data_IF_003151728099
#
_entry.id   IF_003151728099
#
_cell.length_a   1.000
_cell.length_b   1.000
_cell.length_c   1.000
_cell.angle_alpha   90.00
_cell.angle_beta   90.00
_cell.angle_gamma   90.00
#
_symmetry.space_group_name_H-M   'P 1'
#
loop_
_entity.id
_entity.type
_entity.pdbx_description
1 polymer ?
#
# COMPACT_ATOMS: atom_id res chain seq x y z
N UNK A 1 42.31 0.54 -4.96
CA UNK A 1 42.10 -0.58 -5.40
C UNK A 1 41.03 -1.11 -4.75
N UNK A 2 41.24 -1.47 -3.08
CA UNK A 2 39.56 -2.40 -2.15
C UNK A 2 39.06 -1.01 -2.39
N UNK A 3 39.03 0.41 -2.35
CA UNK A 3 38.22 1.34 -1.66
C UNK A 3 36.76 1.14 -2.87
N UNK A 4 36.93 0.81 -4.09
CA UNK A 4 35.35 0.13 -4.62
C UNK A 4 34.81 -0.73 -4.13
N UNK A 5 35.25 -1.69 -3.52
CA UNK A 5 34.80 -2.31 -3.35
C UNK A 5 33.78 -2.82 -2.09
N UNK A 6 34.03 -1.65 -1.44
CA UNK A 6 32.95 -0.95 -0.69
C UNK A 6 31.75 -0.24 -0.77
N UNK A 7 32.21 0.46 -1.75
CA UNK A 7 30.85 1.64 -2.47
C UNK A 7 29.71 -0.02 -2.76
N UNK A 8 30.41 -0.75 -3.74
CA UNK A 8 29.38 -2.06 -4.19
C UNK A 8 28.33 -2.62 -2.89
N UNK A 9 29.20 -3.08 -1.98
CA UNK A 9 28.45 -3.24 -0.45
C UNK A 9 27.53 -2.84 -0.11
N UNK A 10 27.71 -1.51 -0.09
CA UNK A 10 26.53 -0.25 0.62
C UNK A 10 25.19 -0.20 -0.27
N UNK A 11 25.46 -0.76 -1.67
CA UNK A 11 24.32 -0.45 -3.12
C UNK A 11 23.68 -1.52 -2.72
N UNK A 12 23.83 -2.67 -2.26
CA UNK A 12 23.27 -3.97 -2.32
C UNK A 12 22.31 -4.03 -0.73
N UNK A 13 23.09 -3.60 0.38
CA UNK A 13 22.33 -3.11 1.09
C UNK A 13 20.71 -2.56 1.56
N UNK A 14 20.90 -1.72 0.35
CA UNK A 14 19.82 -0.71 0.05
C UNK A 14 18.70 -1.18 -0.64
N UNK A 15 18.90 -1.96 -1.48
CA UNK A 15 17.77 -2.91 -2.08
C UNK A 15 17.19 -3.73 -1.50
N UNK A 16 17.48 -4.00 0.12
CA UNK A 16 16.99 -5.28 0.69
C UNK A 16 15.68 -4.81 1.52
N UNK A 17 15.66 -3.41 1.77
CA UNK A 17 14.90 -2.97 2.89
C UNK A 17 13.70 -2.60 2.19
N UNK A 18 13.13 -2.20 0.70
CA UNK A 18 11.98 -1.78 0.10
C UNK A 18 10.97 -3.22 -0.61
N UNK A 19 9.91 -3.29 -0.25
CA UNK A 19 8.99 -3.99 -1.23
C UNK A 19 8.29 -3.50 -1.92
N UNK A 20 8.25 -4.07 -2.97
CA UNK A 20 7.45 -3.29 -4.30
C UNK A 20 5.88 -3.24 -4.07
N UNK A 21 5.37 -2.51 -4.65
CA UNK A 21 4.01 -2.12 -4.30
C UNK A 21 3.45 -3.50 -4.86
N UNK A 22 3.27 -4.07 -5.86
CA UNK A 22 2.93 -4.68 -6.38
C UNK A 22 2.78 -6.22 -5.33
N UNK A 23 3.75 -6.71 -4.34
CA UNK A 23 4.12 -7.58 -3.78
C UNK A 23 3.00 -7.10 -2.02
N UNK A 24 3.01 -5.53 -2.12
CA UNK A 24 2.54 -4.96 -1.30
C UNK A 24 0.98 -5.35 -1.00
N UNK A 25 0.69 -4.96 -2.22
CA UNK A 25 -1.11 -4.97 -2.78
C UNK A 25 -1.31 -6.43 -3.07
N UNK A 26 -0.59 -7.42 -3.16
CA UNK A 26 -0.78 -8.77 -3.43
C UNK A 26 -1.07 -9.56 -1.85
N UNK A 27 -0.06 -8.87 -0.98
CA UNK A 27 -0.17 -9.68 0.57
C UNK A 27 -1.21 -8.98 1.84
N UNK A 28 -1.47 -7.59 1.21
CA UNK A 28 -1.63 -6.70 2.34
C UNK A 28 -3.50 -5.92 2.15
N UNK A 29 -3.93 -6.31 0.60
CA UNK A 29 -4.92 -5.47 0.00
C UNK A 29 -5.74 -6.42 -0.87
N UNK A 30 -5.24 -7.74 -1.88
CA UNK A 30 -6.22 -8.29 -2.55
C UNK A 30 -6.95 -9.24 -2.60
N UNK A 31 -6.80 -9.66 -0.81
CA UNK A 31 -8.11 -10.89 -0.60
C UNK A 31 -9.19 -10.12 -0.38
N UNK A 32 -9.07 -8.34 0.33
CA UNK A 32 -10.49 -8.13 0.05
C UNK A 32 -11.07 -7.41 -1.20
N UNK A 33 -9.87 -6.67 -1.67
CA UNK A 33 -10.34 -5.46 -2.65
C UNK A 33 -9.95 -6.48 -4.06
N UNK A 34 -9.64 -7.92 -4.27
CA UNK A 34 -9.61 -8.70 -5.59
C UNK A 34 -7.89 -8.18 -6.02
N UNK A 35 -7.39 -9.16 -6.79
CA UNK A 35 -6.15 -9.26 -7.55
C UNK A 35 -6.19 -7.95 -8.40
N UNK A 36 -7.68 -7.34 -9.21
CA UNK A 36 -7.40 -6.00 -9.61
C UNK A 36 -8.34 -4.83 -9.56
N UNK A 37 -8.07 -5.09 -7.73
CA UNK A 37 -9.13 -3.96 -7.39
C UNK A 37 -10.36 -3.68 -7.67
N UNK A 38 -10.89 -4.56 -7.81
CA UNK A 38 -12.19 -4.06 -8.63
C UNK A 38 -13.58 -5.40 -7.89
N UNK A 39 -13.18 -4.98 -6.21
CA UNK A 39 -13.86 -6.52 -5.75
C UNK A 39 -14.89 -5.13 -5.00
N UNK A 40 -16.11 -5.28 -4.54
CA UNK A 40 -16.77 -4.68 -3.55
C UNK A 40 -16.86 -5.40 -2.30
N UNK A 41 -15.94 -4.82 -1.27
CA UNK A 41 -15.69 -5.44 0.06
C UNK A 41 -16.84 -5.25 0.75
N UNK A 42 -17.81 -6.03 1.87
CA UNK A 42 -18.73 -5.72 2.66
C UNK A 42 -19.52 -4.48 2.59
N UNK A 43 -20.01 -4.59 0.98
CA UNK A 43 -21.07 -3.84 0.44
C UNK A 43 -20.73 -2.36 0.34
N UNK A 44 -19.19 -2.38 -0.07
CA UNK A 44 -18.91 -0.77 0.04
C UNK A 44 -19.23 -0.83 -1.68
N UNK A 45 -19.43 0.93 -2.02
CA UNK A 45 -19.94 1.26 -3.45
C UNK A 45 -18.96 1.30 -4.59
N UNK A 46 -17.62 0.97 -4.37
CA UNK A 46 -16.57 1.49 -5.42
C UNK A 46 -15.12 0.82 -5.17
N UNK A 47 -15.14 0.46 -6.16
CA UNK A 47 -13.86 -0.09 -6.38
C UNK A 47 -12.87 0.89 -6.25
N UNK A 48 -11.68 -0.29 -5.55
CA UNK A 48 -10.23 1.03 -5.52
C UNK A 48 -9.66 1.25 -6.56
N UNK A 49 -9.93 0.43 -7.57
CA UNK A 49 -9.20 0.58 -8.80
C UNK A 49 -9.81 2.20 -9.04
N UNK A 50 -10.66 2.28 -9.20
CA UNK A 50 -11.81 3.32 -9.50
C UNK A 50 -11.38 5.08 -9.64
N UNK A 51 -10.49 4.51 -8.05
CA UNK A 51 -9.96 6.00 -7.23
C UNK A 51 -8.80 6.39 -7.98
N UNK A 52 -8.60 7.89 -7.32
CA UNK A 52 -7.43 8.21 -7.64
C UNK A 52 -6.71 8.15 -6.54
N UNK A 53 -5.31 8.63 -7.06
CA UNK A 53 -3.70 8.49 -6.13
C UNK A 53 -4.75 9.04 -5.04
N UNK A 54 -4.74 10.33 -5.27
CA UNK A 54 -5.09 11.07 -3.86
C UNK A 54 -6.33 10.45 -2.71
N UNK A 55 -6.88 9.98 -3.92
CA UNK A 55 -8.64 9.23 -2.89
C UNK A 55 -8.04 7.94 -2.28
N UNK A 56 -6.96 7.47 -2.51
CA UNK A 56 -6.63 6.15 -2.32
C UNK A 56 -5.49 6.49 -1.12
N UNK A 57 -5.17 7.47 -1.03
CA UNK A 57 -3.91 8.06 0.13
C UNK A 57 -4.85 8.50 1.24
N UNK A 58 -6.12 9.21 1.19
CA UNK A 58 -6.78 9.69 2.12
C UNK A 58 -7.52 8.46 2.57
N UNK A 59 -7.85 7.85 2.01
CA UNK A 59 -8.63 6.75 2.26
C UNK A 59 -7.98 5.88 3.06
N UNK A 60 -7.19 5.31 2.90
CA UNK A 60 -6.07 4.76 3.70
C UNK A 60 -5.96 5.44 5.48
N UNK A 61 -5.22 6.44 5.07
CA UNK A 61 -5.20 7.01 6.03
C UNK A 61 -6.55 7.62 7.01
N UNK A 62 -7.58 7.35 6.68
CA UNK A 62 -8.67 8.04 7.26
C UNK A 62 -9.26 7.35 7.69
N UNK A 63 -9.01 6.09 7.38
CA UNK A 63 -10.00 4.78 8.07
C UNK A 63 -9.01 4.23 9.11
N UNK A 64 -7.72 3.97 8.66
CA UNK A 64 -6.48 3.84 9.75
C UNK A 64 -6.88 5.04 11.17
N UNK A 65 -6.88 6.47 11.39
CA UNK A 65 -7.31 7.01 11.91
C UNK A 65 -8.00 7.22 12.57
N UNK A 66 -9.13 6.64 12.12
CA UNK A 66 -10.75 6.22 12.87
C UNK A 66 -12.15 7.52 12.51
N UNK A 67 -11.30 8.37 11.70
CA UNK A 67 -11.44 9.54 10.81
C UNK A 67 -13.19 9.27 10.38
N UNK A 68 -12.51 8.42 9.16
CA UNK A 68 -13.58 7.94 8.23
C UNK A 68 -13.94 6.36 8.98
N UNK A 69 -15.88 6.65 9.16
CA UNK A 69 -15.81 5.22 9.63
C UNK A 69 -15.99 3.52 8.98
N UNK A 70 -16.13 2.76 9.46
CA UNK A 70 -16.22 1.59 8.47
C UNK A 70 -15.88 0.71 10.20
N UNK A 71 -16.20 -0.65 9.44
CA UNK A 71 -16.57 -2.18 10.51
C UNK A 71 -14.90 -1.42 10.80
N UNK A 72 -15.21 -2.43 12.13
CA UNK A 72 -13.85 -2.46 13.49
C UNK A 72 -12.93 -2.98 12.65
N UNK A 73 -12.74 -3.82 11.98
CA UNK A 73 -11.46 -4.97 11.49
C UNK A 73 -10.97 -4.48 10.19
N UNK A 74 -11.60 -2.93 9.85
CA UNK A 74 -11.21 -2.25 8.41
C UNK A 74 -10.22 -1.37 9.11
N UNK A 75 -10.74 -0.64 10.20
CA UNK A 75 -10.01 0.02 10.88
C UNK A 75 -8.34 -0.52 11.41
N UNK A 76 -8.57 -1.43 11.78
CA UNK A 76 -7.34 -2.52 12.53
C UNK A 76 -6.91 -2.94 11.64
N UNK A 77 -6.96 -2.96 10.02
CA UNK A 77 -6.32 -3.44 9.01
C UNK A 77 -5.37 -2.29 9.09
N UNK A 78 -5.65 -1.34 8.43
CA UNK A 78 -5.65 -0.16 7.77
C UNK A 78 -4.70 0.63 8.74
N UNK A 79 -4.89 0.58 9.89
CA UNK A 79 -4.14 0.93 11.03
C UNK A 79 -2.72 0.47 11.22
N UNK A 80 -2.86 -0.88 11.30
CA UNK A 80 -1.73 -2.05 11.03
C UNK A 80 -0.37 -1.89 9.70
N UNK A 81 -1.28 -1.52 8.81
CA UNK A 81 -0.97 -1.49 7.66
C UNK A 81 0.02 0.07 7.75
N UNK A 82 -0.70 1.41 8.42
CA UNK A 82 -0.04 2.39 8.11
C UNK A 82 1.15 2.63 9.44
N UNK A 83 1.49 1.53 10.44
CA UNK A 83 2.47 1.66 10.99
C UNK A 83 3.76 1.25 10.25
N UNK A 84 3.73 0.37 9.09
CA UNK A 84 5.01 -0.01 8.59
C UNK A 84 5.12 0.31 7.48
N UNK A 85 4.86 1.58 7.16
CA UNK A 85 4.35 2.33 5.60
C UNK A 85 4.69 3.68 5.46
N UNK A 86 5.71 3.85 4.79
CA UNK A 86 5.89 5.32 4.54
C UNK A 86 5.11 6.11 3.55
N UNK A 87 5.35 7.50 3.94
CA UNK A 87 4.39 8.66 2.62
C UNK A 87 5.03 7.67 1.24
N UNK A 88 6.02 7.54 1.18
CA UNK A 88 6.41 7.68 -0.08
C UNK A 88 5.85 5.92 -0.73
N UNK A 89 5.76 4.72 0.08
CA UNK A 89 5.58 3.75 -0.19
C UNK A 89 3.99 3.69 0.03
N UNK A 90 3.18 4.32 0.33
CA UNK A 90 1.82 4.60 0.70
C UNK A 90 1.41 4.47 -1.01
N UNK A 91 2.09 6.11 -1.78
CA UNK A 91 2.36 6.62 -2.49
C UNK A 91 2.04 5.77 -4.15
N UNK A 92 3.44 4.58 -3.81
CA UNK A 92 3.44 3.69 -5.20
C UNK A 92 2.49 3.04 -4.40
N UNK A 93 2.15 2.80 -3.64
CA UNK A 93 1.03 1.54 -3.43
C UNK A 93 -0.30 2.05 -4.44
N UNK A 94 -0.76 3.12 -3.71
CA UNK A 94 -1.36 3.97 -4.53
C UNK A 94 -1.63 3.90 -6.53
N UNK A 95 -0.49 4.42 -6.44
CA UNK A 95 0.05 4.65 -8.24
C UNK A 95 -0.79 3.20 -8.58
N UNK A 96 0.00 2.28 -7.84
CA UNK A 96 0.16 0.46 -8.54
C UNK A 96 -1.42 0.77 -8.25
N UNK A 97 -2.12 0.70 -7.41
CA UNK A 97 -3.64 0.58 -7.84
C UNK A 97 -4.64 1.27 -8.10
N UNK A 98 -4.42 2.95 -8.72
CA UNK A 98 -4.86 3.57 -9.94
C UNK A 98 -4.78 2.84 -10.99
N UNK A 99 -3.49 2.15 -11.13
CA UNK A 99 -3.35 1.41 -12.67
C UNK A 99 -3.34 0.18 -13.02
N UNK A 100 -4.08 -0.50 -12.22
CA UNK A 100 -5.00 -2.00 -12.16
C UNK A 100 -5.75 -1.54 -13.29
N UNK A 101 -5.65 -2.97 -14.05
CA UNK A 101 -6.49 -3.53 -15.12
C UNK A 101 -7.78 -4.51 -14.48
#
# INVERSE_FOLDING_TARGET
>A
MTLIKIGLTLFAVSFLSASPANTIYAQKCASCHGVNGDMKTMGTTKMIKEMSVEEIEKAVISYASGERKALPFVKSVKEAFMKNCTKEELHELATYIHNLK
#
